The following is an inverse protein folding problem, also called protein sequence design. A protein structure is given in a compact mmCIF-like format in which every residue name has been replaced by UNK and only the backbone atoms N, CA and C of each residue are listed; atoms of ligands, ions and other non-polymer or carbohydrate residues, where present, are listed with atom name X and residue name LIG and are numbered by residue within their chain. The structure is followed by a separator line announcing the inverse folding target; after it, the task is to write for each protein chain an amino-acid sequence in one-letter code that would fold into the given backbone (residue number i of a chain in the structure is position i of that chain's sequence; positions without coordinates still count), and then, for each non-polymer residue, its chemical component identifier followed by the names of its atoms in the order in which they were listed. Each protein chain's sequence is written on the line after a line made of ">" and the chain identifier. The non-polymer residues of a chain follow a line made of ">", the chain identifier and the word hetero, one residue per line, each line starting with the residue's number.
data_IF_959332553210
#
_entry.id   IF_959332553210
#
_cell.length_a   1.000
_cell.length_b   1.000
_cell.length_c   1.000
_cell.angle_alpha   90.00
_cell.angle_beta   90.00
_cell.angle_gamma   90.00
#
_symmetry.space_group_name_H-M   'P 1'
#
loop_
_entity.id
_entity.type
_entity.pdbx_description
1 polymer ?
#
# COMPACT_ATOMS: atom_id res chain seq x y z
N UNK A 1 -9.26 19.04 -4.38
CA UNK A 1 -8.91 20.06 -5.38
C UNK A 1 -8.17 19.81 -6.70
N UNK A 2 -8.16 20.81 -7.73
CA UNK A 2 -7.78 19.85 -9.01
C UNK A 2 -6.23 20.91 -8.73
N UNK A 3 -5.13 20.55 -9.21
CA UNK A 3 -3.77 20.41 -8.95
C UNK A 3 -3.49 20.70 -10.32
N UNK A 4 -2.12 21.42 -10.79
CA UNK A 4 -1.46 21.66 -12.47
C UNK A 4 -0.04 20.78 -12.24
N UNK A 5 0.66 20.47 -13.12
CA UNK A 5 1.36 19.68 -13.20
C UNK A 5 1.94 19.41 -14.98
N UNK A 6 2.97 18.99 -15.17
CA UNK A 6 3.48 18.90 -16.59
C UNK A 6 3.35 16.95 -16.38
N UNK A 7 3.25 16.71 -17.81
CA UNK A 7 3.89 15.04 -18.55
C UNK A 7 5.41 14.83 -18.17
N UNK A 8 6.03 14.47 -17.15
CA UNK A 8 7.17 13.92 -17.40
C UNK A 8 7.70 12.72 -17.82
N UNK A 9 6.75 11.51 -18.15
CA UNK A 9 6.66 10.54 -18.99
C UNK A 9 5.74 9.99 -19.47
N UNK A 10 5.62 8.98 -20.50
CA UNK A 10 4.78 8.78 -21.10
C UNK A 10 4.72 7.48 -21.97
N UNK A 11 4.25 6.35 -21.81
CA UNK A 11 4.28 5.02 -22.98
C UNK A 11 3.40 4.90 -23.79
N UNK A 12 2.90 5.27 -24.65
CA UNK A 12 1.97 5.07 -25.23
C UNK A 12 1.58 3.26 -25.50
N UNK A 13 1.94 2.13 -25.67
CA UNK A 13 2.40 1.42 -25.87
C UNK A 13 1.72 0.53 -24.27
N UNK A 14 2.08 0.87 -23.52
CA UNK A 14 1.00 0.70 -22.42
C UNK A 14 -0.14 1.29 -21.68
N UNK A 15 0.07 2.55 -22.61
CA UNK A 15 -1.16 3.61 -21.69
C UNK A 15 -1.01 4.24 -20.44
N UNK A 16 0.29 4.16 -19.78
CA UNK A 16 0.63 5.03 -18.64
C UNK A 16 1.65 5.90 -18.47
N UNK A 17 1.80 6.67 -17.92
CA UNK A 17 3.09 8.05 -17.75
C UNK A 17 2.79 8.27 -16.21
N UNK A 18 3.79 9.32 -15.66
CA UNK A 18 4.22 10.19 -14.61
C UNK A 18 4.10 12.00 -15.29
N UNK A 19 3.00 12.53 -14.03
CA UNK A 19 2.89 14.09 -13.62
C UNK A 19 3.80 13.98 -12.88
N UNK A 20 4.55 15.38 -13.25
CA UNK A 20 5.35 15.69 -12.12
C UNK A 20 4.55 17.43 -11.75
N UNK A 21 4.61 17.81 -10.19
CA UNK A 21 3.78 18.34 -9.45
C UNK A 21 4.78 19.26 -9.19
N UNK A 22 4.59 20.65 -9.42
CA UNK A 22 5.71 21.70 -8.75
C UNK A 22 6.94 21.59 -7.86
N UNK A 23 7.62 20.99 -8.82
CA UNK A 23 8.68 20.54 -7.84
C UNK A 23 9.14 19.44 -7.03
N UNK A 24 8.05 18.94 -6.76
CA UNK A 24 7.79 17.61 -5.86
C UNK A 24 8.90 16.73 -6.36
N UNK A 25 9.75 16.11 -5.47
CA UNK A 25 10.52 14.61 -6.45
C UNK A 25 9.18 13.54 -6.15
N UNK A 26 8.29 13.53 -5.89
CA UNK A 26 7.12 12.48 -5.68
C UNK A 26 6.28 12.18 -7.05
N UNK A 27 6.80 11.22 -8.41
CA UNK A 27 5.90 12.11 -9.64
C UNK A 27 4.52 11.37 -9.39
N UNK A 28 3.41 11.80 -9.98
CA UNK A 28 2.46 10.70 -9.87
C UNK A 28 1.80 9.97 -10.54
N UNK A 29 1.39 8.79 -10.58
CA UNK A 29 1.30 7.77 -11.66
C UNK A 29 -0.11 8.48 -12.18
N UNK A 30 -0.15 8.27 -13.82
CA UNK A 30 -1.99 8.22 -14.70
C UNK A 30 -1.74 7.54 -15.65
N UNK A 31 -3.06 7.13 -15.89
CA UNK A 31 -3.67 6.08 -16.89
C UNK A 31 -4.01 6.96 -18.31
N UNK A 32 -3.69 6.70 -19.59
CA UNK A 32 -4.83 7.24 -20.41
C UNK A 32 -6.27 7.28 -20.38
N UNK A 33 -6.77 6.06 -19.43
CA UNK A 33 -8.14 6.00 -19.20
C UNK A 33 -8.66 7.80 -18.72
N UNK A 34 -7.86 7.95 -18.09
CA UNK A 34 -8.21 9.20 -17.12
C UNK A 34 -8.11 10.37 -17.93
N UNK A 35 -7.85 10.14 -19.31
CA UNK A 35 -7.36 11.56 -20.41
C UNK A 35 -8.58 11.76 -21.56
N UNK A 36 -9.31 12.45 -22.13
CA UNK A 36 -10.84 12.25 -22.70
C UNK A 36 -9.90 12.55 -23.94
N UNK A 37 -9.00 12.98 -24.46
CA UNK A 37 -8.40 13.10 -25.74
C UNK A 37 -7.85 12.34 -25.95
N UNK A 38 -7.86 10.96 -25.85
CA UNK A 38 -6.72 9.38 -26.36
C UNK A 38 -6.62 9.83 -27.51
N UNK A 39 -6.87 10.27 -28.40
CA UNK A 39 -6.50 10.24 -29.80
C UNK A 39 -5.64 11.30 -30.19
N UNK A 40 -5.07 12.11 -29.54
CA UNK A 40 -3.91 13.33 -29.63
C UNK A 40 -3.22 12.26 -28.69
N UNK A 41 -1.92 12.55 -29.22
CA UNK A 41 -0.76 12.08 -28.88
C UNK A 41 -0.43 12.73 -27.55
N UNK A 42 0.13 12.34 -26.34
CA UNK A 42 0.76 13.11 -25.63
C UNK A 42 1.89 13.44 -25.35
N UNK A 43 2.22 14.99 -25.44
CA UNK A 43 3.54 15.49 -25.61
C UNK A 43 3.85 15.32 -24.10
N UNK A 44 5.73 15.41 -24.12
CA UNK A 44 6.39 15.60 -23.14
C UNK A 44 6.56 16.75 -22.47
N UNK A 45 6.60 17.02 -21.42
CA UNK A 45 6.10 18.68 -20.93
C UNK A 45 4.86 19.73 -20.80
N UNK A 46 3.82 18.63 -21.58
CA UNK A 46 2.58 19.36 -21.46
C UNK A 46 2.03 19.38 -20.29
N UNK A 47 1.65 20.35 -20.43
CA UNK A 47 0.63 21.09 -19.24
C UNK A 47 -0.87 20.34 -18.95
N UNK A 48 -0.66 20.04 -18.04
CA UNK A 48 -2.17 19.03 -17.30
C UNK A 48 -2.82 19.85 -15.86
N UNK A 49 -3.98 19.42 -15.86
CA UNK A 49 -4.80 19.94 -14.90
C UNK A 49 -5.39 18.37 -13.99
N UNK A 50 -5.22 18.13 -13.23
CA UNK A 50 -5.86 17.05 -12.67
C UNK A 50 -6.37 16.65 -11.06
N UNK A 51 -6.86 16.16 -10.85
CA UNK A 51 -6.95 15.73 -9.39
C UNK A 51 -6.39 14.12 -8.45
N UNK A 52 -5.98 14.45 -7.84
CA UNK A 52 -5.36 13.44 -6.76
C UNK A 52 -6.55 12.76 -6.44
N UNK A 53 -6.52 11.21 -6.50
CA UNK A 53 -7.53 9.99 -6.14
C UNK A 53 -6.11 8.92 -5.32
N UNK A 54 -6.78 8.62 -4.33
CA UNK A 54 -5.89 7.68 -3.64
C UNK A 54 -7.08 6.09 -3.87
N UNK A 55 -6.06 4.96 -4.51
CA UNK A 55 -6.18 3.74 -4.39
C UNK A 55 -5.41 3.02 -4.01
N UNK A 56 -6.16 2.31 -3.16
CA UNK A 56 -5.55 0.88 -2.36
C UNK A 56 -4.24 1.21 -1.60
N UNK A 57 -4.31 2.35 -1.11
CA UNK A 57 -2.52 3.53 -0.07
C UNK A 57 -1.73 3.77 -1.80
N UNK A 58 -2.00 4.04 -2.96
CA UNK A 58 -1.30 4.38 -3.88
C UNK A 58 -2.30 5.83 -4.37
N UNK A 59 -1.25 6.42 -4.64
CA UNK A 59 -2.03 8.15 -5.34
C UNK A 59 -2.01 8.10 -6.99
N UNK A 60 -2.89 8.55 -7.12
CA UNK A 60 -3.31 8.81 -8.96
C UNK A 60 -3.44 9.48 -9.42
N UNK A 61 -3.16 10.27 -10.64
CA UNK A 61 -3.85 11.51 -10.84
C UNK A 61 -5.29 10.83 -12.03
N UNK A 62 -6.65 11.40 -11.65
CA UNK A 62 -7.88 11.03 -11.99
C UNK A 62 -8.36 12.72 -12.86
N UNK A 63 -9.49 12.81 -13.73
CA UNK A 63 -9.90 13.47 -14.80
C UNK A 63 -8.95 14.36 -14.73
N UNK A 64 -7.68 13.94 -15.94
CA UNK A 64 -6.82 14.70 -16.56
C UNK A 64 -7.30 15.50 -17.73
N UNK A 65 -7.17 16.88 -17.24
CA UNK A 65 -6.87 17.98 -18.70
C UNK A 65 -6.21 18.26 -19.22
N UNK A 66 -6.10 18.41 -20.43
CA UNK A 66 -4.95 19.07 -21.00
C UNK A 66 -5.17 20.41 -21.24
N UNK A 67 -4.33 21.62 -20.64
CA UNK A 67 -4.30 22.81 -20.76
C UNK A 67 -3.71 23.52 -22.24
N UNK A 68 -2.75 22.87 -22.97
CA UNK A 68 -2.21 23.27 -23.91
C UNK A 68 -3.06 23.07 -25.17
N UNK A 69 -3.76 21.83 -25.38
CA UNK A 69 -4.59 21.77 -25.97
C UNK A 69 -5.79 23.32 -26.81
N UNK A 70 -5.78 24.10 -25.95
CA UNK A 70 -6.69 25.03 -26.11
C UNK A 70 -6.02 26.19 -27.42
N UNK A 71 -5.33 25.84 -27.71
CA UNK A 71 -3.98 26.64 -29.17
C UNK A 71 -4.60 26.02 -30.06
N UNK A 72 -5.12 24.70 -30.43
CA UNK A 72 -4.92 24.24 -31.83
C UNK A 72 -6.31 24.12 -32.51
N UNK A 73 -7.25 24.40 -32.06
CA UNK A 73 -8.59 24.17 -32.31
C UNK A 73 -9.21 25.75 -32.66
N UNK A 74 -8.38 26.57 -32.08
CA UNK A 74 -8.50 28.15 -32.87
C UNK A 74 -7.91 27.66 -34.17
N UNK A 75 -6.62 27.12 -34.58
CA UNK A 75 -5.68 27.57 -35.73
C UNK A 75 -7.20 26.55 -37.41
N UNK A 76 -7.30 25.84 -36.42
CA UNK A 76 -8.44 24.46 -37.38
C UNK A 76 -9.65 25.36 -37.89
N UNK A 77 -10.09 26.33 -36.71
CA UNK A 77 -11.27 26.51 -37.00
C UNK A 77 -10.96 28.08 -37.93
N UNK A 78 -10.03 28.52 -37.97
CA UNK A 78 -9.35 30.09 -38.42
C UNK A 78 -9.30 29.39 -40.07
N UNK A 79 -9.09 28.29 -40.70
CA UNK A 79 -8.82 27.78 -42.06
C UNK A 79 -9.84 27.49 -43.13
N UNK A 80 -10.77 27.01 -42.22
CA UNK A 80 -12.15 26.88 -42.67
C UNK A 80 -13.31 28.16 -42.79
N UNK A 81 -13.03 29.19 -42.19
CA UNK A 81 -13.71 30.73 -42.58
C UNK A 81 -13.78 31.31 -43.80
N UNK A 82 -12.76 31.07 -45.00
CA UNK A 82 -12.85 31.49 -46.12
C UNK A 82 -14.24 31.66 -47.29
N UNK A 83 -15.01 30.47 -46.67
CA UNK A 83 -16.61 30.08 -47.19
C UNK A 83 -17.85 30.80 -46.58
N UNK A 84 -17.85 32.22 -46.61
CA UNK A 84 -19.38 32.68 -46.44
C UNK A 84 -20.07 32.76 -47.89
N UNK A 85 -21.23 32.31 -47.44
CA UNK A 85 -22.69 32.66 -47.97
C UNK A 85 -23.75 31.35 -47.09
N UNK A 86 -24.23 31.63 -46.20
CA UNK A 86 -25.41 31.87 -46.72
C UNK A 86 -27.16 30.77 -45.93
N UNK A 87 -27.14 30.79 -44.64
CA UNK A 87 -29.09 30.93 -44.64
C UNK A 87 -28.96 30.47 -42.71
N UNK A 88 -29.80 31.21 -42.62
CA UNK A 88 -31.07 31.45 -41.36
C UNK A 88 -30.78 30.25 -40.38
N UNK A 89 -31.36 30.93 -39.29
CA UNK A 89 -31.35 29.97 -38.18
C UNK A 89 -32.68 29.17 -37.96
N UNK A 90 -32.84 28.42 -37.25
CA UNK A 90 -33.32 27.70 -36.10
C UNK A 90 -32.82 26.84 -34.76
N UNK A 91 -32.77 27.07 -33.58
CA UNK A 91 -32.68 26.60 -32.38
C UNK A 91 -33.06 25.13 -31.96
N UNK A 92 -32.44 24.29 -31.50
CA UNK A 92 -33.18 23.40 -30.40
C UNK A 92 -32.01 22.15 -30.30
N UNK A 93 -32.10 21.30 -29.17
CA UNK A 93 -32.22 19.79 -28.59
C UNK A 93 -30.64 19.38 -28.20
N UNK A 94 -30.60 18.80 -27.02
CA UNK A 94 -29.97 17.95 -26.03
C UNK A 94 -29.14 17.21 -26.82
N UNK A 95 -28.30 17.03 -26.33
CA UNK A 95 -26.84 15.75 -26.26
C UNK A 95 -27.44 14.55 -27.13
N UNK A 96 -26.24 13.89 -27.55
CA UNK A 96 -26.10 13.14 -28.19
C UNK A 96 -25.91 11.79 -27.27
N UNK A 97 -27.10 10.94 -27.33
CA UNK A 97 -27.42 9.77 -26.92
C UNK A 97 -25.86 8.82 -27.30
N UNK A 98 -25.40 7.71 -26.69
CA UNK A 98 -24.63 7.19 -26.52
C UNK A 98 -25.08 5.94 -27.52
N UNK A 99 -24.15 6.38 -28.75
CA UNK A 99 -24.45 4.96 -29.98
C UNK A 99 -23.92 3.73 -29.53
N UNK A 100 -24.54 2.62 -29.16
CA UNK A 100 -24.50 1.28 -28.82
C UNK A 100 -24.20 0.83 -30.24
N UNK A 101 -22.95 0.89 -30.74
CA UNK A 101 -22.30 0.05 -32.07
C UNK A 101 -22.73 -1.07 -32.16
N UNK A 102 -23.84 -1.16 -32.87
CA UNK A 102 -24.28 -2.61 -33.24
C UNK A 102 -23.39 -3.85 -34.16
N UNK A 103 -23.06 -4.37 -33.18
CA UNK A 103 -21.76 -5.20 -33.60
C UNK A 103 -22.39 -6.71 -34.53
N UNK A 104 -21.68 -6.32 -35.78
CA UNK A 104 -21.58 -7.55 -36.75
C UNK A 104 -21.64 -8.16 -36.39
N UNK A 105 -22.40 -9.73 -37.42
CA UNK A 105 -22.33 -10.74 -37.23
C UNK A 105 -21.48 -11.65 -37.26
N UNK A 106 -20.71 -11.35 -37.73
CA UNK A 106 -18.79 -11.75 -37.42
C UNK A 106 -17.95 -11.53 -36.47
N UNK A 107 -18.32 -10.44 -35.70
CA UNK A 107 -17.92 -10.08 -34.38
C UNK A 107 -18.47 -11.15 -32.78
N UNK A 108 -19.23 -11.67 -33.38
CA UNK A 108 -20.47 -12.86 -32.61
C UNK A 108 -19.39 -13.60 -32.24
N UNK A 109 -19.03 -14.45 -33.49
CA UNK A 109 -17.73 -15.50 -33.18
C UNK A 109 -16.41 -15.14 -33.01
N UNK A 110 -16.02 -14.12 -32.88
CA UNK A 110 -14.88 -13.85 -32.40
C UNK A 110 -15.08 -13.92 -30.92
N UNK A 111 -16.02 -13.35 -30.78
CA UNK A 111 -16.13 -13.05 -28.86
C UNK A 111 -16.15 -14.29 -28.39
N UNK A 112 -17.02 -15.52 -29.01
CA UNK A 112 -17.36 -16.90 -28.78
C UNK A 112 -16.47 -17.85 -28.43
N UNK A 113 -15.27 -17.56 -29.46
CA UNK A 113 -13.97 -18.35 -29.18
C UNK A 113 -13.41 -17.98 -28.38
N UNK A 114 -13.14 -16.47 -28.32
CA UNK A 114 -12.49 -16.22 -27.12
C UNK A 114 -12.78 -16.33 -25.89
N UNK A 115 -13.94 -16.68 -25.54
CA UNK A 115 -15.08 -17.37 -24.03
C UNK A 115 -14.16 -18.33 -24.07
N UNK A 116 -14.56 -19.14 -25.29
CA UNK A 116 -13.87 -20.45 -24.83
C UNK A 116 -12.84 -20.93 -24.44
N UNK A 117 -11.96 -20.45 -25.06
CA UNK A 117 -10.12 -20.32 -24.80
C UNK A 117 -10.13 -19.96 -23.66
N UNK A 118 -10.63 -18.69 -23.14
CA UNK A 118 -10.61 -18.32 -21.82
C UNK A 118 -10.95 -19.30 -20.66
N UNK A 119 -12.00 -19.88 -20.79
CA UNK A 119 -12.72 -20.88 -19.85
C UNK A 119 -11.67 -22.17 -20.12
N UNK A 120 -11.00 -22.43 -21.55
CA UNK A 120 -10.32 -23.78 -21.49
C UNK A 120 -9.11 -23.42 -20.53
N UNK A 121 -8.68 -22.39 -20.73
CA UNK A 121 -6.72 -21.78 -20.02
C UNK A 121 -7.26 -21.92 -18.50
N UNK A 122 -9.14 -21.35 -18.44
CA UNK A 122 -8.98 -21.56 -16.77
C UNK A 122 -8.98 -22.88 -16.08
N UNK A 123 -9.59 -23.82 -16.97
CA UNK A 123 -9.69 -25.38 -16.67
C UNK A 123 -8.69 -25.53 -16.80
N UNK A 124 -7.31 -25.46 -17.57
CA UNK A 124 -6.06 -25.58 -17.39
C UNK A 124 -5.22 -25.69 -16.55
N UNK A 125 -5.28 -23.79 -15.73
CA UNK A 125 -4.92 -23.60 -14.88
C UNK A 125 -5.13 -24.14 -13.63
N UNK A 126 -6.98 -24.07 -13.18
CA UNK A 126 -7.42 -24.75 -12.21
C UNK A 126 -6.90 -26.33 -11.97
N UNK A 127 -6.66 -27.07 -12.69
CA UNK A 127 -5.59 -28.25 -12.70
C UNK A 127 -4.15 -28.47 -12.15
N UNK A 128 -3.71 -27.44 -12.56
CA UNK A 128 -2.44 -27.29 -11.93
C UNK A 128 -2.32 -26.38 -10.69
N UNK A 129 -3.19 -25.44 -10.20
CA UNK A 129 -3.62 -25.09 -9.03
C UNK A 129 -4.06 -26.36 -8.03
N UNK A 130 -5.06 -27.22 -8.45
CA UNK A 130 -5.13 -28.63 -7.57
C UNK A 130 -3.96 -28.84 -7.28
N UNK A 131 -2.80 -29.73 -7.83
CA UNK A 131 -1.67 -30.38 -7.43
C UNK A 131 -0.83 -29.75 -6.20
N UNK A 132 -0.62 -28.28 -6.62
CA UNK A 132 -0.22 -27.55 -5.89
C UNK A 132 -0.69 -27.29 -4.75
N UNK A 133 -1.54 -27.77 -4.34
CA UNK A 133 -2.73 -27.13 -2.78
C UNK A 133 -2.04 -28.57 -2.06
N UNK A 134 -1.97 -29.43 -2.73
CA UNK A 134 -2.22 -31.01 -2.11
C UNK A 134 -0.41 -31.50 -1.34
N UNK A 135 0.67 -30.33 -2.34
CA UNK A 135 1.79 -30.45 -2.02
C UNK A 135 2.02 -29.50 -0.67
N UNK A 136 1.59 -28.48 -0.97
CA UNK A 136 1.41 -27.88 0.06
C UNK A 136 1.01 -28.31 1.88
N UNK A 137 0.28 -29.15 1.49
CA UNK A 137 -0.20 -29.89 2.17
C UNK A 137 0.28 -30.38 3.19
N UNK A 138 0.65 -31.46 2.49
CA UNK A 138 1.58 -32.83 2.51
C UNK A 138 2.42 -32.32 3.61
N UNK A 139 3.41 -31.07 2.58
CA UNK A 139 4.54 -30.28 3.60
C UNK A 139 3.82 -29.38 4.61
N UNK A 140 3.20 -28.99 5.13
CA UNK A 140 2.63 -28.35 6.27
C UNK A 140 2.72 -29.60 6.99
N UNK A 141 1.75 -30.97 6.76
CA UNK A 141 1.65 -32.02 7.77
C UNK A 141 3.23 -32.89 8.08
N UNK A 142 4.43 -32.71 7.27
CA UNK A 142 5.96 -33.17 7.69
C UNK A 142 6.32 -32.39 8.63
N UNK A 143 6.03 -30.93 8.42
CA UNK A 143 6.45 -30.13 9.71
C UNK A 143 5.77 -29.99 10.48
N UNK A 144 4.93 -30.15 11.01
CA UNK A 144 4.13 -30.89 12.33
C UNK A 144 4.22 -31.85 12.86
N UNK A 145 4.43 -32.63 11.92
CA UNK A 145 5.23 -34.44 12.32
C UNK A 145 6.37 -33.84 13.31
N UNK A 146 7.31 -33.24 12.32
CA UNK A 146 9.10 -33.22 12.88
C UNK A 146 9.17 -32.55 14.05
N UNK A 147 8.56 -31.04 14.12
CA UNK A 147 8.08 -30.36 15.50
C UNK A 147 7.56 -31.14 16.33
N UNK A 148 6.84 -31.99 16.68
CA UNK A 148 6.00 -32.61 17.42
C UNK A 148 7.81 -33.96 18.21
N UNK A 149 8.03 -34.31 17.63
CA UNK A 149 9.49 -35.15 18.02
C UNK A 149 10.57 -34.05 18.31
N UNK A 150 10.90 -33.02 17.90
CA UNK A 150 11.99 -31.60 18.57
C UNK A 150 10.97 -31.97 19.79
N UNK A 151 9.75 -31.26 20.30
CA UNK A 151 8.62 -30.76 21.84
C UNK A 151 9.21 -32.25 22.56
N UNK A 152 9.04 -33.46 22.50
CA UNK A 152 9.33 -35.25 22.59
C UNK A 152 10.77 -35.13 23.10
N UNK A 153 11.33 -34.96 22.37
CA UNK A 153 13.25 -34.69 22.30
C UNK A 153 13.38 -34.05 23.78
N UNK A 154 12.71 -32.06 23.49
CA UNK A 154 12.86 -31.65 24.61
C UNK A 154 12.45 -32.22 26.18
N UNK A 155 10.83 -32.65 26.05
CA UNK A 155 10.32 -33.30 27.11
C UNK A 155 11.35 -34.19 27.70
N UNK A 156 11.64 -35.12 27.20
CA UNK A 156 12.79 -36.57 27.38
C UNK A 156 13.97 -35.73 28.02
N UNK A 157 14.98 -34.49 27.59
CA UNK A 157 15.81 -33.79 27.70
C UNK A 157 15.46 -33.34 28.98
N UNK A 158 13.94 -32.28 29.58
CA UNK A 158 13.97 -31.68 30.65
C UNK A 158 13.30 -32.77 31.36
N UNK A 159 13.44 -34.15 31.53
CA UNK A 159 12.73 -34.61 32.34
C UNK A 159 11.44 -34.65 33.04
N UNK A 160 10.93 -35.61 34.14
CA UNK A 160 9.35 -35.50 33.97
C UNK A 160 9.08 -34.86 35.07
N UNK A 161 8.69 -32.98 34.73
CA UNK A 161 8.34 -32.46 35.22
C UNK A 161 6.49 -32.55 35.64
N UNK A 162 6.23 -32.49 36.80
CA UNK A 162 4.96 -32.89 37.05
C UNK A 162 3.86 -31.93 36.13
N UNK A 163 3.07 -32.61 36.18
CA UNK A 163 1.66 -32.30 35.40
C UNK A 163 1.30 -30.82 36.65
N UNK A 164 1.73 -30.32 37.24
CA UNK A 164 1.44 -29.09 38.48
C UNK A 164 0.37 -28.13 37.57
N UNK A 165 -0.82 -28.86 37.61
CA UNK A 165 -2.83 -28.00 37.69
C UNK A 165 -2.03 -26.90 38.86
N UNK A 166 -2.05 -25.91 38.50
CA UNK A 166 -2.04 -24.27 38.73
C UNK A 166 -1.99 -24.57 40.55
N UNK A 167 -0.71 -24.19 41.15
CA UNK A 167 -0.59 -24.39 42.59
C UNK A 167 -1.91 -23.83 43.82
N UNK A 168 -2.23 -24.84 44.55
CA UNK A 168 -3.42 -24.40 45.16
C UNK A 168 -3.91 -22.82 45.37
N UNK A 169 -2.29 -22.44 45.38
CA UNK A 169 -2.24 -21.18 45.69
C UNK A 169 -2.58 -20.00 44.64
N UNK A 170 -2.54 -20.43 43.10
CA UNK A 170 -3.11 -20.26 41.95
C UNK A 170 -4.70 -20.73 41.80
N UNK A 171 -5.08 -21.04 42.41
CA UNK A 171 -6.66 -21.81 42.82
C UNK A 171 -7.26 -20.77 43.46
N UNK A 172 -6.71 -20.43 44.23
CA UNK A 172 -7.43 -19.86 45.70
C UNK A 172 -7.16 -18.02 45.16
N UNK A 173 -6.33 -17.95 44.34
CA UNK A 173 -6.11 -16.41 43.47
C UNK A 173 -7.04 -15.94 42.82
N UNK A 174 -7.89 -17.18 42.17
CA UNK A 174 -9.14 -16.84 41.15
C UNK A 174 -10.44 -16.72 41.69
N UNK A 175 -10.64 -17.98 42.74
CA UNK A 175 -11.83 -17.61 42.95
C UNK A 175 -11.94 -16.68 44.20
N UNK A 176 -10.93 -15.18 44.38
CA UNK A 176 -11.35 -14.63 44.88
C UNK A 176 -11.79 -13.41 45.12
N UNK A 177 -13.40 -13.71 44.68
CA UNK A 177 -14.69 -12.52 44.87
C UNK A 177 -14.42 -11.47 46.09
N UNK A 178 -14.18 -10.17 45.39
CA UNK A 178 -14.62 -9.07 46.42
C UNK A 178 -13.58 -8.38 47.17
N UNK A 179 -13.17 -7.21 46.55
CA UNK A 179 -12.98 -5.73 47.60
C UNK A 179 -11.91 -6.10 48.41
N UNK A 180 -10.87 -5.26 48.55
CA UNK A 180 -9.90 -4.82 49.49
C UNK A 180 -9.16 -3.78 48.41
N UNK A 181 -9.20 -1.93 49.32
CA UNK A 181 -8.66 -1.42 48.40
C UNK A 181 -6.92 -1.11 47.68
N UNK A 182 -6.99 -0.49 47.23
CA UNK A 182 -5.47 0.04 46.50
C UNK A 182 -4.68 -0.09 47.74
N UNK A 183 -3.43 -1.24 47.80
CA UNK A 183 -2.46 -1.25 49.10
C UNK A 183 -1.40 -1.32 48.09
N UNK A 184 -0.87 -0.12 47.67
CA UNK A 184 0.67 0.25 47.15
C UNK A 184 1.65 0.03 48.02
N UNK A 185 1.64 -1.49 48.52
CA UNK A 185 3.39 -1.42 49.07
C UNK A 185 4.32 -1.91 48.30
N UNK A 186 4.93 -1.77 47.40
CA UNK A 186 6.22 -2.07 46.90
C UNK A 186 6.78 -2.66 47.55
N UNK A 187 7.08 -3.93 47.50
CA UNK A 187 8.20 -5.34 47.88
C UNK A 187 9.31 -4.71 47.13
N UNK A 188 10.21 -4.54 48.32
CA UNK A 188 11.11 -3.86 47.66
C UNK A 188 12.15 -5.57 47.52
N UNK A 189 12.43 -5.56 45.79
CA UNK A 189 13.26 -7.02 45.96
C UNK A 189 14.43 -6.01 45.14
N UNK A 190 15.57 -6.01 46.04
CA UNK A 190 16.70 -5.99 46.12
C UNK A 190 17.59 -7.32 45.24
N UNK A 191 18.45 -7.23 43.92
CA UNK A 191 19.05 -8.11 43.40
C UNK A 191 20.00 -8.02 43.49
N UNK A 192 20.71 -8.75 44.62
CA UNK A 192 21.96 -8.62 44.59
C UNK A 192 22.63 -9.76 43.73
N UNK A 193 24.01 -9.48 42.60
CA UNK A 193 24.46 -10.63 42.31
C UNK A 193 24.21 -11.22 41.09
N UNK A 194 24.58 -10.83 39.69
CA UNK A 194 25.53 -11.16 39.13
C UNK A 194 25.47 -10.64 37.36
N UNK A 195 26.31 -9.85 37.55
CA UNK A 195 27.24 -9.70 35.61
C UNK A 195 26.67 -9.06 34.56
N UNK A 196 27.09 -8.17 33.63
CA UNK A 196 27.14 -7.93 32.45
C UNK A 196 25.69 -7.47 32.24
N UNK A 197 25.36 -6.39 31.80
CA UNK A 197 25.74 -5.74 30.66
C UNK A 197 25.33 -4.03 30.70
N UNK A 198 25.98 -3.07 29.93
CA UNK A 198 26.68 -1.86 30.39
C UNK A 198 25.09 -0.84 30.64
N UNK A 199 24.62 -0.12 31.80
CA UNK A 199 24.35 1.35 31.42
C UNK A 199 23.49 1.46 30.85
N UNK A 200 22.22 1.16 31.68
CA UNK A 200 21.47 2.44 30.56
C UNK A 200 20.68 3.29 31.48
N UNK A 201 21.33 4.36 30.81
CA UNK A 201 21.06 5.66 31.02
C UNK A 201 19.64 6.47 31.46
N UNK A 202 19.27 6.94 32.66
CA UNK A 202 17.25 7.39 33.02
C UNK A 202 16.99 7.77 31.67
N UNK A 203 15.64 7.11 31.60
CA UNK A 203 15.32 7.29 30.50
C UNK A 203 14.40 8.78 30.61
N UNK A 204 14.59 9.50 29.43
CA UNK A 204 14.29 11.01 29.08
C UNK A 204 13.54 11.72 28.15
N UNK A 205 13.10 10.08 27.23
CA UNK A 205 11.91 10.16 26.38
C UNK A 205 10.81 9.68 26.73
N UNK A 206 9.84 11.07 26.16
CA UNK A 206 8.95 10.33 26.18
C UNK A 206 7.79 11.19 24.52
N UNK A 207 6.94 10.03 24.76
CA UNK A 207 6.02 10.29 23.50
C UNK A 207 5.27 11.37 23.22
N UNK A 208 6.20 12.28 22.56
CA UNK A 208 5.81 13.69 22.18
C UNK A 208 5.00 13.98 20.50
N UNK A 209 4.73 12.93 19.99
CA UNK A 209 4.28 12.83 18.38
C UNK A 209 5.13 13.10 17.37
N UNK A 210 6.41 13.17 17.78
CA UNK A 210 7.56 13.34 16.52
C UNK A 210 7.95 11.77 15.90
N UNK A 211 7.77 11.77 14.65
CA UNK A 211 7.66 10.80 13.81
C UNK A 211 8.56 10.00 12.53
N UNK A 212 9.59 11.29 12.28
CA UNK A 212 10.47 11.90 11.57
C UNK A 212 11.98 11.39 11.84
N UNK A 213 13.80 10.95 11.48
CA UNK A 213 14.06 10.91 12.08
C UNK A 213 14.77 12.71 12.16
N UNK A 214 14.49 13.32 11.46
CA UNK A 214 14.97 14.92 11.76
C UNK A 214 14.56 15.30 12.89
N UNK A 215 13.71 14.91 13.49
CA UNK A 215 12.88 15.45 14.38
C UNK A 215 14.11 14.58 15.67
N UNK A 216 14.80 14.09 15.73
CA UNK A 216 15.38 13.39 16.71
C UNK A 216 16.75 13.36 16.92
N UNK A 217 17.07 14.07 18.89
CA UNK A 217 18.33 14.45 18.47
C UNK A 217 19.85 13.65 18.92
N UNK A 218 19.13 12.20 19.62
CA UNK A 218 20.00 11.54 19.56
C UNK A 218 19.73 9.76 18.88
N UNK A 219 20.38 9.04 18.76
CA UNK A 219 20.10 7.83 18.24
C UNK A 219 19.70 6.50 19.30
N UNK A 220 19.53 7.28 20.50
CA UNK A 220 18.71 6.28 21.81
C UNK A 220 17.69 6.91 21.99
N UNK A 221 17.10 8.22 21.58
CA UNK A 221 16.28 8.90 21.46
C UNK A 221 14.97 8.23 20.26
N UNK A 222 15.74 8.24 19.42
CA UNK A 222 14.91 6.98 17.99
C UNK A 222 14.72 5.44 17.98
N UNK A 223 16.01 4.92 18.66
CA UNK A 223 15.33 3.96 19.03
C UNK A 223 14.28 3.85 20.49
N UNK A 224 14.23 4.96 21.06
CA UNK A 224 13.00 4.60 22.36
C UNK A 224 11.49 4.99 21.50
N UNK A 225 11.72 5.85 20.42
CA UNK A 225 10.87 6.25 19.98
C UNK A 225 10.12 5.08 19.10
N UNK A 226 10.57 4.69 18.36
CA UNK A 226 10.74 3.44 17.43
C UNK A 226 9.93 1.81 18.15
N UNK A 227 10.43 1.99 19.50
CA UNK A 227 9.99 0.53 20.03
C UNK A 227 8.78 1.18 21.47
N UNK A 228 8.37 2.87 21.88
CA UNK A 228 7.56 2.84 22.61
C UNK A 228 6.53 3.67 22.26
N UNK A 229 6.79 4.29 20.95
CA UNK A 229 5.84 5.38 20.46
C UNK A 229 5.06 4.80 19.51
N UNK A 230 3.19 5.29 19.13
CA UNK A 230 2.59 4.71 18.34
C UNK A 230 3.09 5.48 17.04
N UNK A 231 2.84 4.98 15.50
CA UNK A 231 3.12 5.71 14.42
C UNK A 231 4.61 6.34 13.93
N UNK A 232 5.64 5.90 14.23
CA UNK A 232 6.68 6.01 13.89
C UNK A 232 7.55 5.28 11.91
N UNK A 233 7.86 6.78 11.72
CA UNK A 233 8.14 6.51 10.22
C UNK A 233 10.00 6.43 10.17
N UNK A 234 10.72 6.23 11.65
CA UNK A 234 11.82 5.81 11.11
C UNK A 234 12.96 5.04 11.16
N UNK A 235 12.11 4.25 10.83
CA UNK A 235 12.96 2.41 9.99
C UNK A 235 12.39 2.65 9.01
N UNK A 236 13.05 2.85 7.82
CA UNK A 236 11.99 2.54 6.66
C UNK A 236 12.55 1.36 6.20
N UNK A 237 13.34 0.43 6.78
CA UNK A 237 13.73 -0.86 5.73
C UNK A 237 12.90 -2.07 6.92
N UNK A 238 12.52 -1.52 8.19
CA UNK A 238 12.05 -2.09 9.14
C UNK A 238 13.22 -3.58 9.76
N UNK A 239 14.24 -3.16 10.09
CA UNK A 239 15.53 -3.83 10.62
C UNK A 239 15.81 -3.42 12.04
N UNK A 240 14.98 -2.43 12.69
CA UNK A 240 15.08 -2.39 14.35
C UNK A 240 16.26 -1.01 14.48
N UNK A 241 16.70 -0.48 13.33
CA UNK A 241 17.58 0.58 13.16
C UNK A 241 16.93 2.05 13.08
N UNK A 242 16.84 2.43 13.59
CA UNK A 242 16.19 3.56 13.23
C UNK A 242 17.00 4.94 12.92
N UNK A 243 16.80 5.44 11.82
CA UNK A 243 17.55 6.92 11.65
C UNK A 243 18.92 6.76 11.39
N UNK A 244 19.64 5.11 10.62
CA UNK A 244 20.97 5.19 10.29
C UNK A 244 21.15 5.93 9.23
N UNK A 245 20.59 6.87 8.63
CA UNK A 245 21.60 7.58 7.60
C UNK A 245 21.74 9.08 8.47
N UNK A 246 21.23 9.14 9.57
CA UNK A 246 21.20 10.18 10.50
C UNK A 246 22.71 10.34 11.59
N UNK A 247 22.58 9.16 12.20
CA UNK A 247 23.40 9.09 13.77
C UNK A 247 24.74 7.56 12.94
N UNK A 248 24.46 7.26 11.63
CA UNK A 248 25.80 6.02 11.35
C UNK A 248 27.31 6.85 10.77
N UNK A 249 26.75 8.07 10.78
CA UNK A 249 28.16 8.55 10.34
C UNK A 249 29.14 10.07 11.03
N UNK A 250 28.62 9.88 12.61
CA UNK A 250 29.28 10.57 13.38
C UNK A 250 30.15 10.12 14.61
#
# INVERSE_FOLDING_TARGET
>A
MFLEGKIKSYNAERGFGFIQQNEQVKDLFFHVTDIPSRHIELKLGEKVKYLISEDQGNFKAVNIVRLDLKQQQATEQALQSTIVEDHSREPISASPRYEVASVSPLSKIISFVGVVIIVVLAVMVYGKYQGYREQKQLHAQQLMQQQQQIVEEQRKAQGDLPDQVLSEQGLHNLHGTGTSELRRDVVDVTPKSTQAVQQAAPAKFSCDGRTHCSQMRSYEEAVFFNNNCPNTKMDGNNDGEPCERQFKNR
#
